data_IF_111547596347
#
_entry.id   IF_111547596347
#
_cell.length_a   1.000
_cell.length_b   1.000
_cell.length_c   1.000
_cell.angle_alpha   90.00
_cell.angle_beta   90.00
_cell.angle_gamma   90.00
#
_symmetry.space_group_name_H-M   'P 1'
#
loop_
_entity.id
_entity.type
_entity.pdbx_description
1 polymer ?
#
# COMPACT_ATOMS: atom_id res chain seq x y z
N UNK A 1 6.38 13.34 2.44
CA UNK A 1 5.47 14.42 1.63
C UNK A 1 4.74 12.85 0.60
N UNK A 2 5.46 12.13 0.22
CA UNK A 2 4.48 10.66 -0.70
C UNK A 2 4.58 9.68 0.65
N UNK A 3 5.13 9.40 1.50
CA UNK A 3 5.12 8.18 2.58
C UNK A 3 3.64 8.39 3.51
N UNK A 4 3.64 9.95 3.78
CA UNK A 4 2.24 10.29 4.71
C UNK A 4 1.31 10.25 3.89
N UNK A 5 1.15 9.85 2.84
CA UNK A 5 0.10 10.38 1.84
C UNK A 5 0.12 8.73 1.77
N UNK A 6 0.67 7.77 1.44
CA UNK A 6 0.68 6.11 2.05
C UNK A 6 -0.18 5.95 3.19
N UNK A 7 0.48 6.61 4.33
CA UNK A 7 0.00 6.04 5.77
C UNK A 7 -1.49 6.53 5.55
N UNK A 8 -1.52 7.82 5.23
CA UNK A 8 -3.21 8.46 5.15
C UNK A 8 -4.25 7.47 4.58
N UNK A 9 -3.54 6.53 3.30
CA UNK A 9 -4.92 6.44 2.48
C UNK A 9 -5.22 4.90 3.14
N UNK A 10 -3.80 4.13 3.54
CA UNK A 10 -4.05 2.95 4.01
C UNK A 10 -4.71 3.03 5.43
N UNK A 11 -3.96 4.06 5.98
CA UNK A 11 -5.55 4.43 7.38
C UNK A 11 -6.67 4.37 7.11
N UNK A 12 -7.06 4.93 6.64
CA UNK A 12 -8.59 4.93 5.59
C UNK A 12 -9.59 3.81 5.58
N UNK A 13 -8.52 3.49 4.42
CA UNK A 13 -9.11 1.55 3.98
C UNK A 13 -9.09 0.61 5.27
N UNK A 14 -7.88 0.74 6.09
CA UNK A 14 -8.27 -0.47 7.28
C UNK A 14 -9.36 0.54 8.40
N UNK A 15 -9.41 1.16 8.18
CA UNK A 15 -10.66 1.90 8.99
C UNK A 15 -12.14 1.77 8.32
N UNK A 16 -12.44 1.97 7.10
CA UNK A 16 -13.33 1.14 6.74
C UNK A 16 -13.83 -0.14 6.71
N UNK A 17 -12.50 -0.88 6.77
CA UNK A 17 -12.58 -2.69 7.18
C UNK A 17 -13.90 -2.77 7.87
N UNK A 18 -14.26 -3.77 8.07
CA UNK A 18 -14.93 -4.23 8.90
C UNK A 18 -14.54 -4.72 10.15
N UNK A 19 -15.17 -4.70 11.39
CA UNK A 19 -14.67 -4.82 12.21
C UNK A 19 -14.06 -6.04 12.83
N UNK A 20 -14.29 -7.35 12.02
CA UNK A 20 -13.87 -8.57 11.93
C UNK A 20 -12.60 -8.66 10.19
N UNK A 21 -12.51 -7.47 10.11
CA UNK A 21 -11.25 -7.69 8.62
C UNK A 21 -9.73 -7.45 9.33
N UNK A 22 -9.11 -7.69 8.41
CA UNK A 22 -7.58 -7.87 8.54
C UNK A 22 -7.37 -5.99 8.87
N UNK A 23 -6.12 -6.23 10.11
CA UNK A 23 -5.47 -5.39 10.59
C UNK A 23 -3.96 -5.33 9.99
N UNK A 24 -3.10 -4.04 9.92
CA UNK A 24 -2.54 -3.88 9.70
C UNK A 24 -1.34 -4.63 10.04
N UNK A 25 -1.20 -4.93 11.52
CA UNK A 25 -0.65 -6.10 11.38
C UNK A 25 -0.59 -7.57 11.24
N UNK A 26 -1.79 -8.03 11.17
CA UNK A 26 -2.35 -9.36 10.17
C UNK A 26 -1.72 -9.00 8.92
N UNK A 27 -1.61 -8.28 8.34
CA UNK A 27 -0.95 -7.81 6.80
C UNK A 27 1.09 -8.13 7.22
N UNK A 28 1.02 -7.55 8.00
CA UNK A 28 2.75 -7.72 8.63
C UNK A 28 3.17 -8.95 9.00
N UNK A 29 2.06 -9.62 9.73
CA UNK A 29 2.69 -11.14 10.02
C UNK A 29 2.85 -11.89 8.76
N UNK A 30 1.25 -11.99 7.30
CA UNK A 30 1.52 -12.63 6.43
C UNK A 30 3.26 -12.49 5.73
N UNK A 31 3.23 -11.13 5.45
CA UNK A 31 4.38 -10.38 4.71
C UNK A 31 5.77 -11.05 5.52
N UNK A 32 6.06 -11.26 6.70
CA UNK A 32 6.91 -11.56 7.81
C UNK A 32 7.30 -13.08 7.24
N UNK A 33 6.04 -13.52 7.30
CA UNK A 33 6.38 -15.18 7.12
C UNK A 33 6.59 -15.41 5.51
N UNK A 34 7.20 -14.39 4.53
CA UNK A 34 7.33 -14.65 3.27
C UNK A 34 8.71 -13.78 3.53
N UNK A 35 9.18 -13.36 4.14
CA UNK A 35 9.80 -12.05 3.99
C UNK A 35 11.24 -12.87 3.49
N UNK A 36 11.80 -13.92 3.50
CA UNK A 36 12.97 -14.67 3.03
C UNK A 36 12.73 -14.99 1.20
N UNK A 37 11.13 -15.44 0.94
CA UNK A 37 11.25 -15.44 -0.02
C UNK A 37 11.30 -14.21 -1.19
N UNK A 38 10.73 -13.29 -0.33
CA UNK A 38 11.00 -12.35 -1.02
C UNK A 38 12.27 -11.21 -1.25
N UNK A 39 12.81 -11.49 -0.69
CA UNK A 39 14.21 -11.36 -0.81
C UNK A 39 14.83 -11.96 -1.52
N UNK A 40 15.14 -13.11 -1.63
CA UNK A 40 15.17 -14.36 -2.96
C UNK A 40 14.40 -13.51 -4.01
N UNK A 41 13.62 -12.88 -4.44
CA UNK A 41 13.37 -12.60 -5.36
C UNK A 41 13.81 -11.21 -6.25
N UNK A 42 14.59 -10.66 -5.69
CA UNK A 42 15.55 -9.59 -5.93
C UNK A 42 16.64 -9.70 -6.19
N UNK A 43 17.63 -9.65 -7.30
CA UNK A 43 18.94 -10.01 -7.96
C UNK A 43 20.01 -8.96 -6.78
N UNK A 44 19.49 -8.63 -5.78
CA UNK A 44 20.29 -7.39 -5.15
C UNK A 44 19.94 -7.91 -3.81
N UNK A 45 21.31 -7.74 -2.67
CA UNK A 45 20.82 -7.68 -1.32
C UNK A 45 20.47 -6.59 -0.89
N UNK A 46 18.91 -6.94 -0.46
CA UNK A 46 18.33 -5.93 -0.01
C UNK A 46 19.02 -5.27 1.58
N UNK A 47 19.73 -4.29 1.65
CA UNK A 47 19.71 -3.60 3.12
C UNK A 47 19.20 -2.90 3.89
N UNK A 48 18.05 -3.69 4.39
CA UNK A 48 16.77 -3.51 5.03
C UNK A 48 16.64 -4.29 6.61
N UNK A 49 16.07 -3.39 7.41
CA UNK A 49 16.27 -4.50 8.22
C UNK A 49 14.58 -5.15 8.08
N UNK A 50 13.88 -6.95 8.60
CA UNK A 50 13.24 -7.66 8.33
C UNK A 50 11.56 -7.07 8.92
N UNK A 51 11.99 -5.67 9.44
CA UNK A 51 10.67 -4.85 10.21
C UNK A 51 10.71 -3.74 9.51
N UNK A 52 11.61 -2.98 9.11
CA UNK A 52 11.44 -1.79 7.49
C UNK A 52 11.12 -2.94 5.86
N UNK A 53 11.48 -3.60 6.07
CA UNK A 53 11.06 -4.21 4.45
C UNK A 53 9.86 -4.56 4.99
N UNK A 54 9.62 -5.45 6.03
CA UNK A 54 7.88 -5.99 5.97
C UNK A 54 6.73 -4.48 6.02
N UNK A 55 7.35 -3.55 6.71
CA UNK A 55 6.09 -2.27 6.62
C UNK A 55 6.24 -1.75 6.07
N UNK A 56 7.83 -1.41 4.82
CA UNK A 56 7.51 -0.88 3.74
C UNK A 56 6.57 -1.97 2.40
N UNK A 57 6.76 -3.37 2.33
CA UNK A 57 6.11 -3.85 1.88
C UNK A 57 4.67 -3.91 1.79
N UNK A 58 4.22 -3.82 3.37
CA UNK A 58 2.34 -3.89 3.42
C UNK A 58 2.07 -2.22 3.02
N UNK A 59 2.59 -1.59 3.45
CA UNK A 59 2.77 -0.17 3.03
C UNK A 59 2.01 0.21 1.29
N UNK A 60 3.15 -0.55 0.94
CA UNK A 60 3.07 0.07 -0.47
C UNK A 60 2.12 -0.75 -1.43
N UNK A 61 2.33 -2.24 -0.91
CA UNK A 61 1.31 -3.30 -1.37
C UNK A 61 -0.70 -3.09 -1.07
N UNK A 62 -0.54 -2.33 0.11
CA UNK A 62 -2.05 -1.67 0.36
C UNK A 62 -2.29 -0.56 -0.36
N UNK A 63 -1.14 0.25 -0.30
CA UNK A 63 -1.63 1.50 -1.12
C UNK A 63 -1.72 1.40 -2.45
N UNK A 64 -0.52 0.19 -3.21
CA UNK A 64 -0.95 -0.01 -4.74
C UNK A 64 -2.21 -0.54 -5.23
N UNK A 65 -2.78 -1.50 -4.05
CA UNK A 65 -4.12 -2.03 -4.49
C UNK A 65 -5.39 -1.10 -4.17
N UNK A 66 -4.89 -0.13 -3.10
CA UNK A 66 -5.87 0.83 -3.31
C UNK A 66 -6.22 1.75 -3.93
N UNK A 67 -5.06 1.88 -5.04
CA UNK A 67 -4.66 2.89 -5.85
C UNK A 67 -5.63 2.07 -7.06
N UNK A 68 -5.34 0.99 -7.68
CA UNK A 68 -6.02 0.47 -8.27
C UNK A 68 -7.37 0.51 -8.32
N UNK A 69 -7.78 -0.01 -7.04
CA UNK A 69 -9.55 0.06 -7.20
C UNK A 69 -9.66 1.57 -6.81
N UNK A 70 -9.37 2.36 -6.62
CA UNK A 70 -9.82 3.75 -6.97
C UNK A 70 -10.37 3.78 -8.91
N UNK A 71 -8.73 3.91 -8.85
CA UNK A 71 -8.81 4.01 -10.41
C UNK A 71 -10.22 3.16 -11.43
N UNK A 72 -10.42 1.91 -10.83
CA UNK A 72 -10.89 1.25 -11.27
C UNK A 72 -12.65 1.69 -10.82
N UNK A 73 -12.64 2.34 -10.15
CA UNK A 73 -13.75 3.15 -9.95
C UNK A 73 -14.90 2.68 -8.84
N UNK A 74 -14.17 1.47 -8.10
CA UNK A 74 -14.64 0.43 -6.96
C UNK A 74 -14.25 0.63 -5.76
N UNK A 75 -13.73 1.45 -5.47
CA UNK A 75 -13.22 2.39 -4.03
C UNK A 75 -14.63 2.50 -3.99
N UNK A 76 -14.90 2.67 -1.89
CA UNK A 76 -16.11 3.00 -1.69
C UNK A 76 -16.37 4.38 -0.70
N UNK A 77 -15.54 5.29 -1.40
CA UNK A 77 -15.92 6.50 -0.29
C UNK A 77 -15.61 7.31 -1.54
N UNK A 78 -16.35 8.24 -1.87
CA UNK A 78 -16.14 9.69 -2.34
C UNK A 78 -15.31 10.85 -2.19
N UNK A 79 -14.64 10.83 -0.92
CA UNK A 79 -14.10 11.98 -0.27
C UNK A 79 -13.00 12.02 -0.73
N UNK A 80 -12.57 11.21 -1.87
CA UNK A 80 -10.91 11.50 -2.28
C UNK A 80 -10.77 12.57 -3.37
N UNK A 81 -12.25 12.68 -4.20
CA UNK A 81 -12.59 13.38 -5.01
C UNK A 81 -11.60 14.61 -5.53
N UNK A 82 -11.01 15.51 -4.22
CA UNK A 82 -10.08 16.54 -4.45
C UNK A 82 -8.60 16.38 -4.03
N UNK A 83 -8.62 14.63 -3.81
CA UNK A 83 -6.35 14.25 -3.43
C UNK A 83 -6.09 14.67 -4.86
N UNK A 84 -4.88 15.38 -4.44
CA UNK A 84 -4.09 15.75 -5.78
C UNK A 84 -3.63 14.51 -6.32
N UNK A 85 -2.96 13.54 -5.92
CA UNK A 85 -2.78 12.36 -5.94
C UNK A 85 -2.81 11.96 -6.96
N UNK A 86 -4.64 11.84 -6.94
CA UNK A 86 -5.40 11.18 -8.34
C UNK A 86 -6.00 11.57 -9.33
N UNK A 87 -5.98 13.11 -8.64
CA UNK A 87 -5.83 14.21 -10.13
C UNK A 87 -4.69 14.59 -10.83
N UNK A 88 -3.82 13.77 -10.29
CA UNK A 88 -2.13 14.60 -11.09
C UNK A 88 -2.50 13.16 -12.66
N UNK A 89 -2.68 13.36 -13.54
CA UNK A 89 -2.40 12.75 -14.74
C UNK A 89 -0.87 12.20 -14.68
N UNK A 90 -0.27 12.72 -13.98
CA UNK A 90 1.14 12.01 -13.63
C UNK A 90 1.36 10.61 -13.18
N UNK A 91 0.35 9.56 -12.58
CA UNK A 91 0.46 8.58 -12.64
C UNK A 91 0.53 8.03 -13.92
N UNK A 92 -0.23 8.20 -14.97
CA UNK A 92 -0.20 7.77 -16.29
C UNK A 92 0.81 7.81 -17.07
N UNK A 93 1.84 8.92 -16.47
CA UNK A 93 2.68 9.19 -17.53
C UNK A 93 4.26 9.04 -17.10
N UNK A 94 4.10 7.89 -16.13
CA UNK A 94 5.67 7.29 -15.93
C UNK A 94 4.89 6.01 -15.53
N UNK A 95 4.15 5.18 -15.93
CA UNK A 95 3.51 3.88 -15.88
C UNK A 95 3.40 3.13 -17.10
N UNK A 96 3.49 4.07 -17.99
CA UNK A 96 3.80 3.28 -19.56
C UNK A 96 4.78 3.57 -20.32
#
# INVERSE_FOLDING_TARGET
MIQQHKWRIVGKLLAGTPPNGPTFDYYRQVVAAKEADIRGYYSETLNLSSDDLVEMMVLDGLFTIELFCRLGGLSLGHEYEYDPLFKLKFIFANII
#
